data_IF_739692518672
#
_entry.id   IF_739692518672
#
_cell.length_a   1.000
_cell.length_b   1.000
_cell.length_c   1.000
_cell.angle_alpha   90.00
_cell.angle_beta   90.00
_cell.angle_gamma   90.00
#
_symmetry.space_group_name_H-M   'P 1'
#
loop_
_entity.id
_entity.type
_entity.pdbx_description
1 polymer ?
#
# COMPACT_ATOMS: atom_id res chain seq x y z
N UNK A 1 22.17 -9.38 14.29
CA UNK A 1 21.76 -8.16 13.24
C UNK A 1 20.74 -8.41 12.16
N UNK A 2 20.17 -7.48 12.05
CA UNK A 2 19.08 -7.48 10.56
C UNK A 2 19.71 -6.57 9.70
N UNK A 3 20.39 -6.96 8.83
CA UNK A 3 21.28 -6.82 7.71
C UNK A 3 20.13 -4.89 7.23
N UNK A 4 20.98 -3.85 6.97
CA UNK A 4 20.84 -3.10 6.70
C UNK A 4 20.64 -2.74 5.41
N UNK A 5 20.26 -3.78 4.52
CA UNK A 5 20.24 -3.31 3.48
C UNK A 5 18.74 -3.09 3.17
N UNK A 6 18.27 -2.13 3.59
CA UNK A 6 17.04 -2.16 3.35
C UNK A 6 16.19 -1.23 1.90
N UNK A 7 16.25 -2.35 1.06
CA UNK A 7 15.56 -2.00 -0.43
C UNK A 7 14.35 -1.29 0.00
N UNK A 8 14.56 0.14 -0.38
CA UNK A 8 13.28 1.15 -0.52
C UNK A 8 12.40 0.25 -1.55
N UNK A 9 11.13 -0.26 -1.06
CA UNK A 9 10.34 -0.85 -2.63
C UNK A 9 9.17 -0.08 -2.05
N UNK A 10 8.65 0.62 -3.42
CA UNK A 10 8.06 1.20 -3.86
C UNK A 10 6.44 0.30 -3.98
N UNK A 11 5.69 0.14 -2.99
CA UNK A 11 4.82 -0.45 -2.98
C UNK A 11 3.43 0.88 -3.32
N UNK A 12 2.97 -0.11 -3.99
CA UNK A 12 1.68 0.27 -3.87
C UNK A 12 0.22 0.20 -3.25
N UNK A 13 -0.64 0.97 -2.83
CA UNK A 13 -1.66 0.81 -2.02
C UNK A 13 -2.67 0.65 -2.63
N UNK A 14 -3.27 -0.41 -2.83
CA UNK A 14 -5.30 -0.04 -3.50
C UNK A 14 -6.31 -0.53 -1.78
N UNK A 15 -6.82 0.41 -1.32
CA UNK A 15 -7.76 -0.09 -0.24
C UNK A 15 -9.29 -0.34 -1.14
N UNK A 16 -9.43 -1.80 -0.41
CA UNK A 16 -10.80 -2.10 -0.86
C UNK A 16 -12.15 -1.83 0.40
N UNK A 17 -12.80 -1.27 0.69
CA UNK A 17 -13.28 -1.02 1.59
C UNK A 17 -14.96 -1.64 1.38
N UNK A 18 -15.49 -2.23 2.69
CA UNK A 18 -16.09 -3.39 2.39
C UNK A 18 -17.86 -3.04 2.35
N UNK A 19 -18.28 -1.42 3.14
CA UNK A 19 -18.94 -0.58 3.24
C UNK A 19 -18.87 0.34 4.00
N UNK A 20 -19.69 1.72 3.95
CA UNK A 20 -19.77 2.40 3.32
C UNK A 20 -18.39 2.54 1.79
N UNK A 21 -18.84 2.45 0.69
CA UNK A 21 -17.30 3.03 0.10
C UNK A 21 -17.05 3.88 -0.30
N UNK A 22 -16.28 4.28 1.38
CA UNK A 22 -15.50 5.59 1.72
C UNK A 22 -14.20 5.71 1.05
N UNK A 23 -13.57 6.90 0.33
CA UNK A 23 -12.67 7.25 -0.65
C UNK A 23 -11.78 7.56 0.70
N UNK A 24 -10.57 6.25 1.10
CA UNK A 24 -10.01 6.33 2.29
C UNK A 24 -8.43 6.27 1.20
N UNK A 25 -7.29 7.55 1.89
CA UNK A 25 -6.31 7.44 0.95
C UNK A 25 -5.26 7.28 2.32
N UNK A 26 -4.40 6.27 1.88
CA UNK A 26 -3.33 5.85 2.58
C UNK A 26 -2.00 6.39 2.29
N UNK A 27 -1.55 7.90 2.45
CA UNK A 27 -0.42 8.57 2.01
C UNK A 27 0.84 7.74 2.86
N UNK A 28 1.23 7.36 4.34
CA UNK A 28 1.93 7.00 5.18
C UNK A 28 2.28 5.88 5.76
N UNK A 29 2.91 5.31 6.00
CA UNK A 29 3.39 4.23 6.68
C UNK A 29 2.02 4.07 7.92
N UNK A 30 2.20 4.80 8.62
CA UNK A 30 1.19 5.00 9.95
C UNK A 30 -0.24 5.10 9.78
N UNK A 31 -0.98 5.40 8.49
CA UNK A 31 -2.15 5.00 7.71
C UNK A 31 -2.35 3.85 7.37
N UNK A 32 -1.67 3.28 7.39
CA UNK A 32 -1.68 1.46 7.29
C UNK A 32 -2.09 0.89 7.98
N UNK A 33 -1.40 1.41 8.68
CA UNK A 33 -1.85 0.96 10.67
C UNK A 33 -3.37 1.16 10.94
N UNK A 34 -3.90 2.04 10.85
CA UNK A 34 -4.91 2.72 10.68
C UNK A 34 -6.14 1.82 10.56
N UNK A 35 -5.24 1.98 8.55
CA UNK A 35 -6.11 1.78 7.67
C UNK A 35 -6.95 -0.21 8.15
N UNK A 36 -6.08 -1.09 8.58
CA UNK A 36 -5.93 -2.40 8.76
C UNK A 36 -6.49 -2.86 9.70
N UNK A 37 -6.68 -1.90 10.79
CA UNK A 37 -7.22 -2.46 12.22
C UNK A 37 -8.58 -1.42 12.53
N UNK A 38 -9.03 -0.21 11.70
CA UNK A 38 -10.19 0.03 11.42
C UNK A 38 -11.34 -1.13 10.86
N UNK A 39 -12.41 -1.37 11.71
CA UNK A 39 -13.65 -1.97 11.60
C UNK A 39 -15.08 -0.63 11.30
N UNK A 40 -16.03 -1.81 10.14
CA UNK A 40 -16.94 -1.02 10.40
C UNK A 40 -18.20 -1.22 10.87
N UNK A 41 -19.36 -0.38 10.90
CA UNK A 41 -20.47 -1.04 11.61
C UNK A 41 -20.82 -2.25 11.68
N UNK A 42 -20.76 -3.37 11.38
CA UNK A 42 -21.02 -4.67 11.00
C UNK A 42 -19.21 -5.70 12.02
N UNK A 43 -18.82 -5.00 11.97
CA UNK A 43 -17.34 -5.03 13.15
C UNK A 43 -16.38 -6.10 11.99
N UNK A 44 -16.45 -5.60 10.55
CA UNK A 44 -15.81 -6.09 9.62
C UNK A 44 -14.46 -5.28 9.10
N UNK A 45 -13.40 -6.35 8.11
CA UNK A 45 -12.03 -5.22 8.57
C UNK A 45 -11.93 -4.95 6.71
N UNK A 46 -11.66 -3.74 6.73
CA UNK A 46 -11.08 -3.51 5.58
C UNK A 46 -9.91 -4.31 4.84
N UNK A 47 -9.69 -4.51 3.42
CA UNK A 47 -8.77 -5.10 2.70
C UNK A 47 -7.77 -4.17 1.73
N UNK A 48 -6.70 -4.62 2.19
CA UNK A 48 -5.62 -3.47 1.72
C UNK A 48 -4.62 -3.84 0.48
N UNK A 49 -5.08 -4.09 -0.52
CA UNK A 49 -3.96 -5.15 -1.31
C UNK A 49 -2.86 -4.37 -1.61
N UNK A 50 -1.35 -4.82 -1.95
CA UNK A 50 -0.50 -4.06 -2.18
C UNK A 50 0.14 -4.70 -3.22
N UNK A 51 1.18 -4.02 -4.16
CA UNK A 51 1.88 -4.21 -5.24
C UNK A 51 3.24 -3.61 -5.35
N UNK A 52 4.04 -4.76 -5.34
CA UNK A 52 5.25 -4.09 -5.74
C UNK A 52 5.59 -3.25 -6.89
N UNK A 53 5.65 -1.69 -7.02
CA UNK A 53 5.87 -1.37 -8.16
C UNK A 53 7.43 -0.83 -9.10
N UNK A 54 7.61 -1.81 -9.62
CA UNK A 54 9.01 -1.73 -10.14
C UNK A 54 9.31 -0.70 -10.84
N UNK A 55 10.06 0.29 -10.42
CA UNK A 55 10.60 1.37 -11.34
C UNK A 55 11.25 1.02 -12.70
N UNK A 56 10.24 1.17 -13.85
CA UNK A 56 10.93 0.85 -14.92
C UNK A 56 11.71 1.95 -15.21
N UNK A 57 12.68 0.96 -15.43
CA UNK A 57 14.37 1.70 -15.93
C UNK A 57 14.24 1.87 -17.70
N UNK A 58 13.98 3.61 -17.81
CA UNK A 58 14.01 3.74 -18.78
C UNK A 58 15.31 3.66 -19.45
N UNK A 59 15.56 2.34 -20.33
CA UNK A 59 16.51 2.13 -20.88
C UNK A 59 16.23 3.01 -22.43
N UNK A 60 17.53 4.01 -22.40
CA UNK A 60 18.21 4.98 -23.62
C UNK A 60 18.23 4.08 -24.56
N UNK A 61 17.89 3.60 -25.63
CA UNK A 61 18.02 2.94 -26.94
C UNK A 61 19.01 4.04 -27.52
N UNK A 62 20.83 3.30 -27.17
CA UNK A 62 21.19 4.24 -28.46
C UNK A 62 21.47 3.61 -29.48
N UNK A 63 21.51 4.04 -30.83
CA UNK A 63 21.29 3.92 -32.13
C UNK A 63 23.09 3.63 -32.30
#
# INVERSE_FOLDING_TARGET
>A
GIDLLTKKLNLGYIPLVVEPKRQSYIFYDEDVFVYLTSVDREKRRSILHVEDIQELQIVQITE
#
